data_IF_401768298661
#
_entry.id   IF_401768298661
#
_cell.length_a   1.000
_cell.length_b   1.000
_cell.length_c   1.000
_cell.angle_alpha   90.00
_cell.angle_beta   90.00
_cell.angle_gamma   90.00
#
_symmetry.space_group_name_H-M   'P 1'
#
loop_
_entity.id
_entity.type
_entity.pdbx_description
1 polymer ?
#
# COMPACT_ATOMS: atom_id res chain seq x y z
N UNK A 1 -27.50 14.30 -21.39
CA UNK A 1 -28.64 14.70 -20.26
C UNK A 1 -28.12 14.43 -19.22
N UNK A 2 -28.44 15.31 -18.23
CA UNK A 2 -27.86 15.56 -16.77
C UNK A 2 -28.30 14.35 -16.06
N UNK A 3 -27.30 13.43 -15.55
CA UNK A 3 -27.77 12.36 -14.83
C UNK A 3 -28.01 12.74 -13.38
N UNK A 4 -29.57 13.45 -12.71
CA UNK A 4 -29.71 13.49 -11.53
C UNK A 4 -29.34 12.30 -11.11
N UNK A 5 -28.47 12.66 -10.09
CA UNK A 5 -28.19 11.22 -8.84
C UNK A 5 -29.76 11.68 -7.58
N UNK A 6 -30.11 10.30 -7.96
CA UNK A 6 -31.10 10.36 -6.60
C UNK A 6 -30.07 10.03 -5.47
N UNK A 7 -30.91 10.55 -4.82
CA UNK A 7 -29.80 10.51 -3.67
C UNK A 7 -29.83 9.16 -2.93
N UNK A 8 -28.80 8.21 -2.76
CA UNK A 8 -28.83 6.59 -1.92
C UNK A 8 -29.27 6.87 -0.71
N UNK A 9 -30.64 7.40 -0.70
CA UNK A 9 -31.58 7.62 0.57
C UNK A 9 -31.60 6.54 1.48
N UNK A 10 -31.11 5.19 0.79
CA UNK A 10 -31.11 4.16 1.99
C UNK A 10 -30.22 3.25 2.21
N UNK A 11 -28.41 3.51 1.38
CA UNK A 11 -27.89 2.77 1.70
C UNK A 11 -26.30 3.04 2.53
N UNK A 12 -26.91 4.33 2.97
CA UNK A 12 -25.25 4.71 4.10
C UNK A 12 -26.33 5.08 5.10
N UNK A 13 -27.69 5.39 5.55
CA UNK A 13 -27.97 5.15 7.23
C UNK A 13 -27.50 4.20 7.59
N UNK A 14 -26.07 3.88 7.63
CA UNK A 14 -25.51 3.56 9.04
C UNK A 14 -26.06 4.01 9.85
N UNK A 15 -27.21 4.06 10.90
CA UNK A 15 -27.90 4.35 11.51
C UNK A 15 -26.86 4.07 13.27
N UNK A 16 -26.14 4.67 13.04
CA UNK A 16 -25.24 4.81 14.43
C UNK A 16 -26.44 4.15 15.61
N UNK A 17 -26.43 2.56 15.64
CA UNK A 17 -27.07 1.99 16.12
C UNK A 17 -26.42 1.95 17.38
N UNK A 18 -27.36 3.37 18.46
CA UNK A 18 -27.24 4.12 19.70
C UNK A 18 -26.33 2.62 20.81
N UNK A 19 -25.21 2.85 21.03
CA UNK A 19 -25.12 1.44 22.45
C UNK A 19 -26.33 0.85 22.80
N UNK A 20 -27.09 1.82 23.33
CA UNK A 20 -28.31 1.46 24.05
C UNK A 20 -29.57 0.66 22.93
N UNK A 21 -29.39 0.82 21.59
CA UNK A 21 -29.90 -0.37 21.04
C UNK A 21 -29.37 -1.94 20.75
N UNK A 22 -27.96 -1.30 21.25
CA UNK A 22 -27.07 -2.65 20.75
C UNK A 22 -27.62 -3.31 22.32
N UNK A 23 -27.25 -2.78 23.15
CA UNK A 23 -27.37 -3.77 24.23
C UNK A 23 -28.93 -4.21 24.35
N UNK A 24 -29.99 -3.46 23.75
CA UNK A 24 -31.25 -4.40 23.81
C UNK A 24 -30.96 -5.71 23.03
N UNK A 25 -30.15 -5.63 21.88
CA UNK A 25 -30.13 -6.75 21.28
C UNK A 25 -29.65 -8.35 21.73
N UNK A 26 -28.47 -8.14 22.72
CA UNK A 26 -28.01 -8.89 23.39
C UNK A 26 -28.18 -9.12 24.52
N UNK A 27 -29.24 -10.42 25.05
CA UNK A 27 -29.73 -10.73 26.11
C UNK A 27 -28.71 -11.82 26.47
N UNK A 28 -27.35 -11.41 26.64
CA UNK A 28 -26.34 -12.13 27.31
C UNK A 28 -25.73 -11.37 28.08
N UNK A 29 -25.05 -11.46 29.63
CA UNK A 29 -24.85 -11.00 30.42
C UNK A 29 -23.55 -10.45 30.65
N UNK A 30 -22.69 -10.96 29.87
CA UNK A 30 -21.09 -10.28 29.89
C UNK A 30 -20.66 -10.28 28.65
N UNK A 31 -21.03 -9.78 27.59
CA UNK A 31 -21.18 -9.39 26.39
C UNK A 31 -21.13 -7.90 26.62
N UNK A 32 -19.81 -7.41 25.59
CA UNK A 32 -19.71 -6.12 25.77
C UNK A 32 -19.30 -4.99 23.99
N UNK A 33 -19.69 -3.88 24.24
CA UNK A 33 -19.29 -3.92 22.87
C UNK A 33 -17.73 -2.57 22.81
N UNK A 34 -16.79 -2.84 22.05
CA UNK A 34 -15.76 -2.17 21.67
C UNK A 34 -16.14 -1.28 20.47
N UNK A 35 -15.81 -0.12 20.40
CA UNK A 35 -15.12 0.97 19.16
C UNK A 35 -13.06 0.66 19.16
N UNK A 36 -13.39 -0.20 18.28
CA UNK A 36 -11.84 -0.50 17.64
C UNK A 36 -11.64 0.74 16.19
N UNK A 37 -10.61 1.54 16.43
CA UNK A 37 -11.09 2.71 15.87
C UNK A 37 -12.16 3.62 15.82
N UNK A 38 -11.87 4.69 15.02
CA UNK A 38 -11.19 4.91 13.53
C UNK A 38 -9.77 5.28 13.63
N UNK A 39 -9.39 5.70 15.15
CA UNK A 39 -8.16 5.91 15.20
C UNK A 39 -7.77 5.42 16.34
N UNK A 40 -6.86 3.89 15.57
CA UNK A 40 -5.91 2.95 16.53
C UNK A 40 -4.69 2.65 15.86
N UNK A 41 -3.75 2.38 16.34
CA UNK A 41 -2.48 1.65 15.89
C UNK A 41 -2.24 0.78 14.79
N UNK A 42 -3.04 0.18 15.43
CA UNK A 42 -3.20 -1.32 15.12
C UNK A 42 -4.07 -1.71 13.99
N UNK A 43 -4.71 -1.16 13.02
CA UNK A 43 -5.39 -0.78 12.33
C UNK A 43 -4.88 0.09 10.71
N UNK A 44 -4.05 0.26 11.16
CA UNK A 44 -2.85 1.16 10.12
C UNK A 44 -3.46 2.00 9.09
N UNK A 45 -5.15 2.04 9.26
CA UNK A 45 -5.36 3.01 8.18
C UNK A 45 -6.89 3.70 8.94
N UNK A 46 -7.65 4.45 8.55
CA UNK A 46 -9.01 5.02 9.34
C UNK A 46 -9.80 4.06 9.17
N UNK A 47 -9.89 3.01 9.95
CA UNK A 47 -10.75 2.00 9.89
C UNK A 47 -11.53 1.84 11.66
N UNK A 48 -13.05 2.01 11.11
CA UNK A 48 -13.63 1.59 12.43
C UNK A 48 -14.20 0.37 12.37
N UNK A 49 -13.83 -0.75 13.97
CA UNK A 49 -14.55 -1.99 13.44
C UNK A 49 -15.32 -1.83 15.03
N UNK A 50 -16.62 -2.00 15.03
CA UNK A 50 -17.59 -2.19 16.11
C UNK A 50 -17.66 -3.72 16.72
N UNK A 51 -16.57 -4.37 17.63
CA UNK A 51 -16.80 -5.33 18.39
C UNK A 51 -17.42 -5.50 19.18
N UNK A 52 -18.18 -7.13 19.03
CA UNK A 52 -19.23 -7.21 20.16
C UNK A 52 -17.66 -8.24 20.65
N UNK A 53 -17.80 -8.23 22.12
CA UNK A 53 -16.46 -9.55 22.49
C UNK A 53 -17.44 -10.01 23.81
N UNK A 54 -16.90 -11.53 24.19
CA UNK A 54 -17.33 -11.91 24.94
C UNK A 54 -16.13 -12.36 25.67
N UNK A 55 -15.91 -11.42 27.04
CA UNK A 55 -14.55 -11.50 27.45
C UNK A 55 -13.70 -10.74 26.69
N UNK A 56 -12.34 -11.72 25.97
CA UNK A 56 -11.43 -11.39 24.97
C UNK A 56 -11.43 -11.72 23.74
N UNK A 57 -12.73 -12.95 23.70
CA UNK A 57 -13.19 -13.25 22.10
C UNK A 57 -13.74 -12.49 21.27
N UNK A 58 -13.15 -12.20 20.29
CA UNK A 58 -14.07 -11.75 18.89
C UNK A 58 -15.39 -12.47 19.04
N UNK A 59 -16.74 -11.99 18.97
CA UNK A 59 -18.17 -12.77 18.47
C UNK A 59 -18.64 -12.23 17.66
N UNK A 60 -18.41 -10.88 16.85
CA UNK A 60 -18.95 -10.20 15.96
C UNK A 60 -18.39 -9.03 15.70
N UNK A 61 -17.69 -8.73 14.73
CA UNK A 61 -17.12 -7.36 14.08
C UNK A 61 -17.97 -7.11 12.75
N UNK A 62 -18.22 -5.91 12.93
CA UNK A 62 -18.99 -4.51 11.90
C UNK A 62 -18.05 -3.55 11.20
N UNK A 63 -17.47 -3.54 10.60
CA UNK A 63 -16.42 -2.93 9.67
C UNK A 63 -17.62 -1.65 9.50
N UNK A 64 -16.88 -0.81 9.63
CA UNK A 64 -17.29 1.13 9.27
C UNK A 64 -16.35 1.48 8.43
N UNK A 65 -16.64 1.19 6.77
CA UNK A 65 -15.64 2.10 6.14
C UNK A 65 -16.16 3.63 5.30
N UNK A 66 -15.17 4.29 4.77
CA UNK A 66 -15.80 5.23 4.23
C UNK A 66 -14.77 6.64 4.63
N UNK A 67 -14.01 6.47 5.74
CA UNK A 67 -12.78 7.09 6.61
C UNK A 67 -12.08 7.90 5.73
N UNK A 68 -11.73 6.95 4.92
CA UNK A 68 -11.02 7.85 3.62
C UNK A 68 -11.13 7.53 2.44
N UNK A 69 -12.70 8.18 2.49
CA UNK A 69 -13.04 8.15 0.68
C UNK A 69 -12.81 9.35 0.37
N UNK A 70 -12.24 9.85 -0.83
CA UNK A 70 -11.74 10.98 -1.21
C UNK A 70 -12.71 11.44 -2.48
N UNK A 71 -13.61 10.44 -2.57
CA UNK A 71 -14.17 10.37 -4.23
C UNK A 71 -12.83 10.88 -5.67
N UNK A 72 -12.23 10.22 -5.48
CA UNK A 72 -11.22 9.81 -6.30
C UNK A 72 -11.62 9.81 -8.04
N UNK A 73 -12.39 8.87 -8.26
CA UNK A 73 -13.40 8.29 -9.15
C UNK A 73 -14.12 9.55 -9.95
N UNK A 74 -15.08 10.19 -9.03
CA UNK A 74 -15.41 11.53 -9.20
C UNK A 74 -14.47 12.42 -9.47
N UNK A 75 -13.57 12.82 -8.91
CA UNK A 75 -12.73 13.76 -9.34
C UNK A 75 -12.09 13.48 -10.35
N UNK A 76 -11.74 12.22 -11.28
CA UNK A 76 -10.96 11.59 -12.35
C UNK A 76 -12.01 12.65 -13.43
N UNK A 77 -13.44 12.37 -13.25
CA UNK A 77 -14.06 12.99 -14.45
C UNK A 77 -14.27 14.45 -15.11
N UNK A 78 -13.16 15.27 -13.78
CA UNK A 78 -13.18 16.71 -14.01
C UNK A 78 -11.79 17.21 -14.33
N UNK A 79 -10.96 16.01 -14.18
CA UNK A 79 -9.42 16.48 -15.00
C UNK A 79 -8.44 15.86 -15.85
N UNK A 80 -7.97 16.51 -16.35
CA UNK A 80 -7.07 15.73 -17.75
C UNK A 80 -5.94 14.53 -17.04
N UNK A 81 -5.87 13.93 -18.39
CA UNK A 81 -4.48 12.56 -17.96
C UNK A 81 -3.06 13.22 -16.95
N UNK A 82 -3.00 14.00 -17.60
CA UNK A 82 -1.81 15.03 -16.36
C UNK A 82 -2.01 15.39 -15.23
N UNK A 83 -3.03 16.20 -15.24
CA UNK A 83 -3.67 16.84 -13.94
C UNK A 83 -3.75 15.44 -12.74
N UNK A 84 -4.27 14.66 -13.40
CA UNK A 84 -5.28 13.39 -12.37
C UNK A 84 -3.47 12.47 -11.82
N UNK A 85 -2.63 12.64 -12.40
CA UNK A 85 -1.28 12.10 -11.71
C UNK A 85 -1.13 12.98 -9.99
N UNK A 86 -1.15 14.06 -9.83
CA UNK A 86 -1.39 14.66 -8.62
C UNK A 86 -2.14 13.82 -7.40
N UNK A 87 -3.65 13.12 -8.30
CA UNK A 87 -4.60 12.64 -7.50
C UNK A 87 -3.66 10.75 -7.38
N UNK A 88 -3.69 10.24 -8.24
CA UNK A 88 -3.04 9.05 -8.26
C UNK A 88 -1.86 8.40 -7.62
N UNK A 89 -1.37 9.74 -7.39
CA UNK A 89 0.03 9.33 -6.46
C UNK A 89 -0.64 9.28 -4.39
N UNK A 90 -1.52 9.34 -4.96
CA UNK A 90 -2.26 9.22 -3.27
C UNK A 90 -3.13 8.13 -3.17
N UNK A 91 -3.40 7.31 -3.82
CA UNK A 91 -3.68 6.35 -3.72
C UNK A 91 -3.64 4.85 -2.93
N UNK A 92 -2.50 3.92 -3.17
CA UNK A 92 -1.20 3.71 -2.84
C UNK A 92 0.24 4.59 -2.40
N UNK A 93 -0.34 5.60 -1.63
CA UNK A 93 0.62 6.47 -1.00
C UNK A 93 1.81 6.33 0.01
N UNK A 94 2.26 4.75 -0.27
CA UNK A 94 3.17 3.98 0.07
C UNK A 94 3.88 4.01 -1.03
N UNK A 95 3.85 3.71 -2.23
CA UNK A 95 4.59 3.84 -3.64
C UNK A 95 3.61 4.71 -4.42
N UNK A 96 4.08 5.99 -4.64
CA UNK A 96 3.11 6.95 -5.47
C UNK A 96 3.75 6.52 -6.83
N UNK A 97 4.65 6.61 -6.80
CA UNK A 97 5.30 6.54 -7.92
C UNK A 97 5.05 5.80 -9.40
N UNK A 98 4.92 4.45 -8.49
CA UNK A 98 4.19 3.15 -9.07
C UNK A 98 2.68 3.29 -9.49
N UNK A 99 2.31 4.20 -8.67
CA UNK A 99 0.73 4.37 -9.45
C UNK A 99 0.79 5.26 -10.62
N UNK A 100 1.56 6.25 -10.81
CA UNK A 100 1.57 7.34 -11.52
C UNK A 100 1.91 6.24 -12.98
N UNK A 101 2.99 5.65 -12.81
CA UNK A 101 3.56 5.05 -13.50
C UNK A 101 2.36 3.86 -14.51
N UNK A 102 1.61 3.21 -13.66
CA UNK A 102 0.57 2.24 -13.97
C UNK A 102 -0.50 2.98 -14.65
N UNK A 103 -1.18 4.36 -13.84
CA UNK A 103 -1.71 5.32 -14.82
C UNK A 103 -1.80 5.37 -15.97
N UNK A 104 -0.13 6.79 -16.23
CA UNK A 104 0.74 6.98 -17.60
C UNK A 104 0.48 5.79 -18.40
N UNK A 105 0.72 4.24 -17.99
CA UNK A 105 0.81 3.41 -18.89
C UNK A 105 -0.48 2.81 -19.14
N UNK A 106 -1.56 2.88 -18.76
CA UNK A 106 -2.35 2.99 -18.96
C UNK A 106 -3.15 3.47 -20.28
N UNK A 107 -2.86 5.12 -20.03
CA UNK A 107 -3.17 6.39 -21.14
C UNK A 107 -2.11 6.10 -22.54
N UNK A 108 -1.13 5.69 -21.82
CA UNK A 108 -0.26 5.83 -23.16
C UNK A 108 -0.38 4.55 -24.23
N UNK A 109 -1.01 3.19 -23.60
CA UNK A 109 -1.66 1.81 -24.15
C UNK A 109 -2.75 1.98 -25.30
N UNK A 110 -4.08 3.39 -24.40
CA UNK A 110 -4.96 3.41 -24.72
C UNK A 110 -4.91 4.68 -26.32
N UNK A 111 -3.82 5.43 -26.10
CA UNK A 111 -3.26 5.92 -27.13
C UNK A 111 -2.51 5.74 -28.01
N UNK A 112 -2.35 4.23 -28.12
CA UNK A 112 -0.90 4.00 -28.32
C UNK A 112 0.60 4.81 -29.09
N UNK A 113 0.65 5.00 -27.45
CA UNK A 113 1.98 6.10 -27.53
C UNK A 113 3.10 5.12 -26.89
N UNK A 114 4.30 5.38 -27.94
CA UNK A 114 5.37 4.49 -27.79
C UNK A 114 6.74 4.92 -26.54
N UNK A 115 7.09 5.18 -25.91
CA UNK A 115 8.13 5.55 -24.91
C UNK A 115 9.52 4.89 -25.54
N UNK A 116 10.56 6.34 -25.19
CA UNK A 116 11.80 6.09 -25.55
C UNK A 116 12.70 4.88 -24.66
N UNK A 117 13.50 4.32 -24.95
CA UNK A 117 14.11 3.18 -24.16
C UNK A 117 14.68 4.00 -22.70
N UNK A 118 15.18 4.73 -22.75
CA UNK A 118 15.12 6.23 -22.10
C UNK A 118 14.80 6.23 -20.61
N UNK A 119 13.32 7.07 -21.41
CA UNK A 119 12.10 6.57 -20.59
C UNK A 119 11.85 5.42 -19.57
N UNK A 120 11.87 4.35 -19.99
CA UNK A 120 11.65 2.98 -19.86
C UNK A 120 12.10 2.90 -18.65
N UNK A 121 13.32 2.85 -19.21
CA UNK A 121 15.02 2.38 -18.25
C UNK A 121 14.46 3.28 -17.16
N UNK A 122 14.16 4.57 -16.92
CA UNK A 122 14.38 5.61 -15.81
C UNK A 122 12.87 5.04 -14.77
N UNK A 123 11.89 4.69 -15.85
CA UNK A 123 10.93 4.23 -14.88
C UNK A 123 10.67 3.04 -14.46
N UNK A 124 11.53 2.22 -15.17
CA UNK A 124 11.68 0.93 -13.90
C UNK A 124 12.59 1.08 -13.28
N UNK A 125 13.67 2.21 -12.91
CA UNK A 125 14.14 2.37 -11.67
C UNK A 125 13.34 2.83 -10.58
N UNK A 126 13.03 3.82 -10.90
CA UNK A 126 11.85 4.48 -9.98
C UNK A 126 10.67 3.45 -9.36
N UNK A 127 10.34 2.66 -10.40
CA UNK A 127 9.24 1.66 -10.14
C UNK A 127 9.89 1.01 -9.06
N UNK A 128 10.99 0.57 -9.04
CA UNK A 128 11.29 -0.60 -8.41
C UNK A 128 11.73 -0.01 -6.89
N UNK A 129 12.14 1.02 -7.01
CA UNK A 129 12.50 1.79 -5.65
C UNK A 129 11.64 1.98 -4.81
N UNK A 130 10.30 2.26 -5.66
CA UNK A 130 9.03 2.42 -4.87
C UNK A 130 8.42 1.19 -4.30
N UNK A 131 8.99 0.08 -5.07
CA UNK A 131 8.42 -1.11 -4.22
C UNK A 131 9.40 -1.64 -3.51
N UNK A 132 10.49 -1.39 -3.00
CA UNK A 132 11.21 -1.33 -2.36
C UNK A 132 10.96 -0.86 -1.33
N UNK A 133 10.39 0.80 -1.43
CA UNK A 133 10.27 1.43 -0.23
C UNK A 133 8.18 0.67 0.46
N UNK A 134 7.52 0.13 -0.58
CA UNK A 134 6.39 -0.54 0.28
C UNK A 134 6.79 -1.37 0.79
N UNK A 135 7.46 -2.19 0.31
CA UNK A 135 8.03 -3.80 0.96
C UNK A 135 8.85 -3.65 2.75
N UNK A 136 9.64 -2.26 2.78
CA UNK A 136 10.23 -2.07 3.74
C UNK A 136 9.29 -1.52 4.55
N UNK A 137 8.06 -0.94 4.14
CA UNK A 137 7.11 0.03 4.86
C UNK A 137 5.99 -1.67 5.32
N UNK A 138 6.01 -2.57 4.57
CA UNK A 138 4.97 -3.25 5.07
C UNK A 138 5.61 -4.61 6.11
N UNK A 139 6.59 -5.11 5.57
CA UNK A 139 7.66 -5.81 6.67
C UNK A 139 7.76 -4.95 8.35
N UNK A 140 7.94 -3.74 8.21
CA UNK A 140 7.99 -3.20 8.92
C UNK A 140 6.66 -2.96 10.33
N UNK A 141 5.84 -2.34 9.27
CA UNK A 141 4.87 -2.77 9.84
C UNK A 141 4.10 -3.99 10.90
N UNK A 142 4.47 -4.79 9.72
CA UNK A 142 3.94 -6.44 10.62
C UNK A 142 4.90 -6.87 11.70
N UNK A 143 6.03 -6.34 11.53
CA UNK A 143 7.13 -6.16 12.59
C UNK A 143 6.69 -5.83 14.25
N UNK A 144 5.96 -4.58 13.69
CA UNK A 144 5.76 -3.32 14.83
C UNK A 144 4.72 -3.93 15.55
N UNK A 145 3.59 -4.77 14.47
CA UNK A 145 2.54 -5.23 15.11
C UNK A 145 2.59 -6.30 16.00
N UNK A 146 3.43 -7.46 15.92
CA UNK A 146 4.15 -8.32 16.44
C UNK A 146 4.93 -8.21 17.53
N UNK A 147 5.41 -6.94 18.05
CA UNK A 147 6.31 -6.26 18.79
C UNK A 147 7.78 -5.92 18.51
N UNK A 148 7.79 -6.11 17.20
CA UNK A 148 9.28 -5.65 16.88
C UNK A 148 9.96 -4.35 16.48
N UNK A 149 9.24 -3.30 17.26
CA UNK A 149 9.95 -1.95 16.43
C UNK A 149 10.56 -1.55 16.16
N UNK A 150 11.76 -2.30 16.50
CA UNK A 150 13.14 -2.24 15.97
C UNK A 150 13.48 -2.33 14.37
N UNK A 151 12.87 -3.43 14.26
CA UNK A 151 12.55 -3.88 12.85
C UNK A 151 11.76 -2.83 11.44
N UNK A 152 10.81 -2.01 12.42
CA UNK A 152 10.05 -0.85 12.14
C UNK A 152 11.36 0.30 11.43
N UNK A 153 11.76 0.38 12.78
CA UNK A 153 12.83 2.04 12.38
C UNK A 153 14.23 1.65 11.41
N UNK A 154 14.41 0.11 11.02
CA UNK A 154 15.54 0.33 10.06
C UNK A 154 14.96 0.04 8.77
N UNK A 155 13.25 -0.02 8.42
CA UNK A 155 12.89 -0.03 7.46
C UNK A 155 12.86 0.86 7.07
N UNK A 156 12.38 1.84 8.23
CA UNK A 156 12.29 3.67 7.33
C UNK A 156 13.22 4.32 7.32
N UNK A 157 14.58 3.94 8.38
CA UNK A 157 15.99 4.45 7.79
C UNK A 157 16.30 4.31 6.04
N UNK A 158 16.21 2.91 5.69
CA UNK A 158 16.47 2.58 4.49
C UNK A 158 15.35 4.10 3.27
N UNK A 159 14.59 3.43 3.67
CA UNK A 159 12.84 4.94 3.00
C UNK A 159 13.50 6.02 2.82
N UNK A 160 13.87 6.64 3.75
CA UNK A 160 14.73 8.10 4.05
C UNK A 160 15.58 8.30 2.64
N UNK A 161 16.40 7.40 2.29
CA UNK A 161 17.42 7.06 1.20
C UNK A 161 16.92 7.19 0.01
N UNK A 162 15.91 6.50 0.05
CA UNK A 162 14.84 6.44 -1.37
C UNK A 162 14.10 7.73 -1.32
N UNK A 163 13.62 8.41 -0.92
CA UNK A 163 13.35 9.75 -0.75
C UNK A 163 14.16 10.60 -1.02
N UNK A 164 15.62 10.55 -0.46
CA UNK A 164 16.59 11.51 -1.03
C UNK A 164 16.94 11.37 -2.69
N UNK A 165 16.76 10.27 -3.16
CA UNK A 165 16.37 9.69 -5.00
C UNK A 165 15.69 9.96 -5.12
N UNK A 166 14.29 10.07 -4.69
CA UNK A 166 13.26 10.64 -5.34
C UNK A 166 13.18 12.39 -5.18
N UNK A 167 13.32 13.10 -4.22
CA UNK A 167 13.64 14.57 -4.06
C UNK A 167 14.96 15.04 -4.68
N UNK A 168 15.75 14.13 -4.63
CA UNK A 168 17.04 14.60 -6.34
C UNK A 168 16.26 14.70 -8.22
N UNK A 169 15.39 13.65 -8.12
CA UNK A 169 15.29 13.85 -9.50
C UNK A 169 13.63 14.77 -9.35
N UNK A 170 13.27 14.91 -8.31
CA UNK A 170 11.50 15.93 -8.73
C UNK A 170 11.07 16.54 -8.13
N UNK A 171 11.98 17.09 -6.64
CA UNK A 171 12.08 18.15 -5.78
C UNK A 171 11.21 17.28 -4.90
N UNK A 172 10.58 16.55 -5.02
CA UNK A 172 9.67 15.88 -3.85
C UNK A 172 9.86 14.37 -3.17
N UNK A 173 10.08 14.42 -1.87
CA UNK A 173 10.89 13.32 -1.09
C UNK A 173 9.52 12.49 -0.76
N UNK A 174 8.33 12.77 -1.19
CA UNK A 174 7.15 11.43 -0.70
C UNK A 174 5.91 11.43 -1.88
N UNK A 175 5.35 12.23 -2.55
CA UNK A 175 5.12 12.22 -4.19
C UNK A 175 5.94 12.70 -5.13
N UNK A 176 6.54 12.05 -5.42
CA UNK A 176 6.65 12.10 -6.81
C UNK A 176 6.30 12.38 -7.83
N UNK A 177 5.39 13.09 -8.37
CA UNK A 177 4.59 13.53 -9.71
C UNK A 177 5.90 13.72 -10.92
N UNK A 178 6.50 12.93 -10.97
CA UNK A 178 7.42 12.95 -11.82
C UNK A 178 7.07 12.51 -13.54
N UNK A 179 6.21 11.54 -13.38
CA UNK A 179 6.47 10.54 -14.67
C UNK A 179 4.95 11.48 -15.54
N UNK A 180 5.02 11.60 -16.67
CA UNK A 180 4.04 12.31 -17.74
C UNK A 180 3.67 10.96 -18.53
N UNK A 181 2.36 11.21 -19.04
CA UNK A 181 2.05 10.50 -20.30
C UNK A 181 2.87 10.92 -21.29
N UNK A 182 3.34 9.95 -21.82
CA UNK A 182 4.35 9.92 -23.00
C UNK A 182 5.87 10.15 -22.38
N UNK A 183 6.16 10.71 -21.24
CA UNK A 183 7.59 10.28 -20.98
C UNK A 183 7.49 11.23 -19.40
N UNK A 184 8.59 12.02 -18.99
CA UNK A 184 8.77 12.12 -18.00
C UNK A 184 8.79 13.70 -18.02
N UNK A 185 8.38 14.20 -16.80
CA UNK A 185 8.31 16.04 -16.67
C UNK A 185 9.63 16.31 -17.12
N UNK A 186 10.72 16.09 -16.88
CA UNK A 186 12.19 16.68 -16.83
C UNK A 186 12.98 15.48 -17.47
N UNK A 187 14.30 15.44 -17.77
CA UNK A 187 15.28 14.43 -17.59
C UNK A 187 16.42 14.47 -16.61
N UNK A 188 16.79 13.57 -16.41
CA UNK A 188 17.67 13.77 -14.65
C UNK A 188 18.76 14.82 -14.73
N UNK A 189 18.62 15.55 -13.64
CA UNK A 189 19.32 16.51 -13.21
C UNK A 189 21.03 16.52 -13.68
N UNK A 190 21.34 15.13 -13.36
CA UNK A 190 22.65 14.70 -13.52
C UNK A 190 22.86 12.94 -13.21
N UNK A 191 22.84 12.59 -14.33
CA UNK A 191 23.10 11.14 -15.13
C UNK A 191 24.11 10.24 -13.75
N UNK A 192 25.25 10.76 -13.52
CA UNK A 192 26.15 10.32 -12.77
C UNK A 192 25.70 10.32 -11.61
N UNK A 193 25.30 11.41 -11.04
CA UNK A 193 24.79 11.17 -9.66
C UNK A 193 23.95 10.56 -9.34
N UNK A 194 22.48 10.53 -9.75
CA UNK A 194 21.70 9.31 -10.49
C UNK A 194 22.40 8.06 -9.79
N UNK A 195 23.05 7.33 -10.88
CA UNK A 195 23.86 6.39 -10.86
C UNK A 195 23.96 6.25 -9.63
N UNK A 196 24.88 6.57 -9.07
CA UNK A 196 25.90 6.78 -7.93
C UNK A 196 24.88 7.08 -6.47
N UNK A 197 24.13 7.36 -6.37
CA UNK A 197 23.07 7.03 -5.25
C UNK A 197 22.00 5.93 -5.52
N UNK A 198 22.01 5.57 -6.23
CA UNK A 198 21.38 4.03 -6.89
C UNK A 198 21.88 3.10 -6.38
N UNK A 199 22.92 3.03 -6.98
CA UNK A 199 24.19 2.61 -6.32
C UNK A 199 24.54 2.18 -5.13
N UNK A 200 24.90 3.09 -4.15
CA UNK A 200 25.16 3.26 -3.17
C UNK A 200 23.63 2.62 -2.43
N UNK A 201 22.94 3.13 -2.58
CA UNK A 201 21.44 2.55 -2.17
C UNK A 201 21.79 0.48 -2.34
N UNK A 202 21.20 0.41 -3.58
CA UNK A 202 21.19 -1.09 -3.73
C UNK A 202 22.34 -1.90 -3.50
N UNK A 203 23.70 -1.34 -4.23
CA UNK A 203 24.93 -2.60 -3.22
C UNK A 203 25.26 -2.25 -2.47
N UNK A 204 25.39 -1.23 -1.64
CA UNK A 204 26.05 -1.13 -0.57
C UNK A 204 24.72 -1.09 1.16
N UNK A 205 23.60 -0.10 1.00
CA UNK A 205 22.56 -0.38 2.25
C UNK A 205 21.89 -1.28 2.24
N UNK A 206 21.34 -1.34 0.80
CA UNK A 206 19.80 -2.29 1.21
C UNK A 206 20.28 -4.00 1.59
N UNK A 207 21.48 -4.20 0.84
CA UNK A 207 21.82 -6.38 1.36
C UNK A 207 22.33 -5.87 2.71
N UNK A 208 22.90 -4.77 3.59
CA UNK A 208 23.26 -4.45 4.58
C UNK A 208 21.99 -4.62 5.85
N UNK A 209 20.72 -3.58 5.53
CA UNK A 209 19.59 -3.46 6.23
C UNK A 209 18.73 -5.12 6.06
N UNK A 210 19.07 -5.53 5.03
CA UNK A 210 18.48 -6.70 4.22
C UNK A 210 18.91 -8.12 5.79
N UNK A 211 20.30 -7.90 6.09
CA UNK A 211 20.84 -8.86 6.74
C UNK A 211 20.39 -8.55 7.91
N UNK A 212 20.41 -6.98 8.83
CA UNK A 212 20.05 -6.85 9.96
C UNK A 212 18.15 -6.66 10.28
N UNK A 213 17.52 -6.57 9.08
CA UNK A 213 16.53 -7.28 9.37
C UNK A 213 16.09 -8.51 9.33
N UNK A 214 16.62 -9.44 9.12
CA UNK A 214 16.49 -11.00 8.82
C UNK A 214 17.41 -11.55 9.94
N UNK A 215 18.39 -11.07 10.68
CA UNK A 215 18.44 -11.10 12.03
C UNK A 215 17.62 -11.05 13.19
N UNK A 216 16.88 -10.09 12.97
CA UNK A 216 16.10 -9.27 13.77
C UNK A 216 14.52 -10.13 13.50
N UNK A 217 14.80 -10.50 12.77
CA UNK A 217 13.04 -11.05 12.63
C UNK A 217 13.26 -12.95 12.39
N UNK A 218 13.75 -13.50 11.62
CA UNK A 218 13.67 -14.87 10.84
C UNK A 218 14.51 -16.07 12.04
N UNK A 219 15.26 -15.33 13.15
CA UNK A 219 16.09 -16.43 14.06
C UNK A 219 15.82 -15.71 15.80
N UNK A 220 14.46 -14.58 15.89
CA UNK A 220 13.76 -14.18 16.80
C UNK A 220 12.95 -15.45 17.50
N UNK A 221 13.52 -16.25 18.70
CA UNK A 221 12.32 -17.28 18.45
C UNK A 221 10.76 -16.65 18.65
N UNK A 222 10.58 -15.40 19.23
CA UNK A 222 9.48 -15.16 19.88
C UNK A 222 8.64 -14.35 18.85
N UNK A 223 9.22 -13.37 17.54
CA UNK A 223 8.90 -13.38 16.51
C UNK A 223 8.19 -14.72 15.67
N UNK A 224 8.92 -16.00 15.74
CA UNK A 224 8.71 -17.42 14.79
C UNK A 224 7.84 -17.47 15.29
N UNK A 225 7.62 -17.89 16.94
CA UNK A 225 6.54 -18.39 17.48
C UNK A 225 5.43 -18.08 17.26
N UNK A 226 5.52 -16.30 16.98
CA UNK A 226 3.79 -15.46 16.81
C UNK A 226 3.23 -15.60 15.46
N UNK A 227 3.99 -16.27 14.84
CA UNK A 227 3.91 -16.16 13.22
C UNK A 227 3.84 -17.58 12.37
N UNK A 228 4.64 -18.52 13.03
CA UNK A 228 4.63 -20.55 12.57
C UNK A 228 3.32 -20.87 12.68
N UNK A 229 2.90 -20.94 11.30
CA UNK A 229 1.71 -21.90 11.16
C UNK A 229 0.29 -21.17 11.11
N UNK A 230 -0.02 -19.65 11.48
CA UNK A 230 -0.65 -18.52 11.68
C UNK A 230 -0.87 -18.35 10.19
N UNK A 231 -2.37 -18.26 9.58
CA UNK A 231 -2.93 -17.68 8.84
C UNK A 231 -2.49 -18.15 7.86
N UNK A 232 -2.37 -19.44 7.47
CA UNK A 232 -1.91 -20.23 6.13
C UNK A 232 -3.03 -20.02 5.35
N UNK A 233 -2.51 -19.92 4.21
CA UNK A 233 -3.43 -19.87 2.68
C UNK A 233 -3.19 -20.78 1.89
N UNK A 234 -3.88 -21.65 1.35
CA UNK A 234 -3.69 -22.75 0.82
C UNK A 234 -3.37 -22.31 -0.70
N UNK A 235 -2.72 -22.74 -1.66
CA UNK A 235 -2.91 -22.10 -3.23
C UNK A 235 -3.78 -22.18 -3.87
N UNK A 236 -4.83 -23.27 -3.68
CA UNK A 236 -6.48 -23.23 -4.11
C UNK A 236 -6.78 -21.99 -3.47
N UNK A 237 -6.77 -21.95 -2.14
CA UNK A 237 -7.96 -20.64 -1.86
C UNK A 237 -7.38 -19.72 -2.00
N UNK A 238 -5.83 -19.07 -1.97
CA UNK A 238 -5.19 -18.12 -2.91
C UNK A 238 -5.60 -17.86 -4.37
N UNK A 239 -5.40 -18.78 -5.43
CA UNK A 239 -6.18 -18.98 -6.34
C UNK A 239 -7.68 -18.52 -6.69
N UNK A 240 -8.65 -18.74 -5.69
CA UNK A 240 -10.33 -18.61 -5.48
C UNK A 240 -10.56 -17.37 -5.36
N UNK A 241 -9.86 -16.68 -4.14
CA UNK A 241 -9.78 -15.38 -3.68
C UNK A 241 -9.42 -14.11 -4.33
N UNK A 242 -8.10 -14.95 -5.92
CA UNK A 242 -7.19 -14.01 -6.96
C UNK A 242 -6.28 -13.19 -6.52
N UNK A 243 -5.69 -14.07 -5.13
CA UNK A 243 -4.74 -12.91 -4.55
C UNK A 243 -3.34 -13.16 -5.37
N UNK A 244 -3.06 -11.89 -5.51
CA UNK A 244 -1.64 -11.57 -6.05
C UNK A 244 -0.50 -11.31 -5.61
N UNK A 245 0.67 -11.10 -6.13
CA UNK A 245 2.02 -10.40 -5.52
C UNK A 245 2.78 -11.41 -4.26
N UNK A 246 2.98 -10.72 -3.70
CA UNK A 246 3.79 -11.73 -2.42
C UNK A 246 3.05 -12.61 -1.92
N UNK A 247 1.90 -12.09 -1.65
CA UNK A 247 1.23 -13.33 -0.94
C UNK A 247 0.34 -14.73 -2.04
N UNK A 248 0.29 -14.57 -3.02
CA UNK A 248 -0.16 -15.24 -3.25
C UNK A 248 1.16 -16.04 -4.08
N UNK A 249 2.35 -15.82 -4.12
CA UNK A 249 3.59 -16.44 -4.47
C UNK A 249 4.14 -17.36 -2.85
N UNK A 250 3.60 -16.55 -1.68
CA UNK A 250 4.03 -17.16 -0.13
C UNK A 250 3.13 -18.67 -0.17
N UNK A 251 1.89 -18.25 -1.16
CA UNK A 251 0.93 -19.74 -0.74
C UNK A 251 1.05 -20.67 -2.35
N UNK A 252 2.34 -20.41 -2.77
CA UNK A 252 2.63 -21.31 -3.93
C UNK A 252 2.10 -20.90 -5.46
N UNK A 253 1.59 -19.67 -5.58
CA UNK A 253 1.20 -19.45 -7.23
C UNK A 253 2.40 -19.14 -7.39
N UNK A 254 2.92 -19.53 -8.73
CA UNK A 254 3.91 -19.39 -9.20
C UNK A 254 3.87 -17.92 -10.13
N UNK A 255 3.03 -16.97 -10.09
CA UNK A 255 2.87 -16.57 -11.22
C UNK A 255 3.05 -15.02 -10.90
N UNK A 256 4.37 -14.49 -11.69
CA UNK A 256 5.20 -13.03 -11.28
C UNK A 256 4.65 -12.19 -12.92
N UNK A 257 3.98 -10.99 -12.75
CA UNK A 257 3.93 -10.37 -13.69
C UNK A 257 5.08 -9.75 -14.67
N UNK A 258 6.40 -9.36 -13.64
CA UNK A 258 7.54 -8.98 -13.77
C UNK A 258 7.84 -9.74 -14.64
N UNK A 259 7.89 -11.43 -15.04
CA UNK A 259 8.17 -12.14 -15.39
C UNK A 259 7.23 -12.79 -16.91
N UNK A 260 5.90 -12.53 -16.75
CA UNK A 260 4.68 -12.92 -17.42
C UNK A 260 4.14 -12.08 -18.08
N UNK A 261 4.15 -10.83 -18.14
CA UNK A 261 3.83 -9.59 -18.55
C UNK A 261 4.72 -8.31 -18.10
N UNK A 262 6.08 -8.36 -18.37
CA UNK A 262 6.63 -7.00 -18.36
C UNK A 262 6.07 -5.71 -18.79
N UNK A 263 6.20 -4.61 -17.88
CA UNK A 263 5.37 -3.81 -18.63
C UNK A 263 6.16 -2.42 -18.75
N UNK A 264 7.76 -2.64 -19.17
CA UNK A 264 8.82 -1.62 -19.33
C UNK A 264 9.91 -2.38 -20.07
#
# INVERSE_FOLDING_TARGET
MPYTLTPLEKTFDLEIESLDELKGRVDVPDRWILNFGPQHPATHTTLRLVLELDGERIVRATPHIGYLHSGFEKLAEHQDYNQWVCTTSRMDYISPIVNNIAWHHAVEKLLDIDLTPRCKVIRTILGELGRIQNHLLCVGAAALDLGALTGFLYGFNEREHIYDIMDYISGHRFHPDYTRVGGLMYDLPCEETFQKMVHNFTDVRMPKSIGDIESLLNTNRIFVDRVQGIGTISKEEATAWSLTGPLARASGVTRDLRKDDPYL
#
